data_IF_109845446210
#
_entry.id   IF_109845446210
#
_cell.length_a   1.000
_cell.length_b   1.000
_cell.length_c   1.000
_cell.angle_alpha   90.00
_cell.angle_beta   90.00
_cell.angle_gamma   90.00
#
_symmetry.space_group_name_H-M   'P 1'
#
loop_
_entity.id
_entity.type
_entity.pdbx_description
1 polymer ?
#
# COMPACT_ATOMS: atom_id res chain seq x y z
N UNK A 1 -43.20 -4.70 4.19
CA UNK A 1 -42.07 -4.57 5.24
C UNK A 1 -40.61 -4.74 4.85
N UNK A 2 -40.31 -3.78 4.65
CA UNK A 2 -38.55 -3.75 3.62
C UNK A 2 -37.61 -3.93 4.80
N UNK A 3 -36.98 -5.12 4.60
CA UNK A 3 -35.62 -5.04 5.40
C UNK A 3 -34.44 -4.71 4.97
N UNK A 4 -33.99 -4.44 6.61
CA UNK A 4 -33.01 -3.30 7.01
C UNK A 4 -31.74 -3.81 5.86
N UNK A 5 -31.44 -2.70 5.29
CA UNK A 5 -30.07 -2.75 4.31
C UNK A 5 -28.90 -2.35 5.12
N UNK A 6 -28.42 -3.36 6.21
CA UNK A 6 -27.61 -3.38 7.03
C UNK A 6 -25.92 -3.80 6.24
N UNK A 7 -25.73 -3.02 5.71
CA UNK A 7 -24.20 -3.58 5.03
C UNK A 7 -23.70 -2.47 3.87
N UNK A 8 -24.30 -1.60 3.39
CA UNK A 8 -23.98 -0.55 1.95
C UNK A 8 -23.27 0.29 2.96
N UNK A 9 -21.93 0.26 2.65
CA UNK A 9 -21.02 1.14 3.02
C UNK A 9 -21.54 2.56 2.33
N UNK A 10 -21.81 3.65 3.08
CA UNK A 10 -22.19 5.12 2.38
C UNK A 10 -21.28 5.15 1.52
N UNK A 11 -21.22 5.85 -0.06
CA UNK A 11 -20.66 6.30 -1.02
C UNK A 11 -20.47 7.42 -0.53
N UNK A 12 -19.39 8.14 -0.18
CA UNK A 12 -19.25 9.42 0.25
C UNK A 12 -19.08 10.28 -1.10
N UNK A 13 -19.41 11.85 -0.87
CA UNK A 13 -19.54 12.71 -1.75
C UNK A 13 -18.10 12.92 -2.18
N UNK A 14 -17.53 13.16 -3.89
CA UNK A 14 -16.18 14.07 -3.89
C UNK A 14 -15.99 15.18 -3.60
N UNK A 15 -15.37 16.19 -3.34
CA UNK A 15 -15.44 17.44 -2.78
C UNK A 15 -14.97 17.99 -4.53
N UNK A 16 -15.58 19.17 -5.13
CA UNK A 16 -15.34 19.66 -6.33
C UNK A 16 -14.30 20.90 -6.42
N UNK A 17 -13.59 20.96 -7.43
CA UNK A 17 -12.43 22.09 -7.95
C UNK A 17 -11.30 21.25 -8.42
N UNK A 18 -10.24 22.35 -8.00
CA UNK A 18 -9.36 22.15 -9.19
C UNK A 18 -8.09 21.50 -8.42
N UNK A 19 -7.76 20.40 -8.80
CA UNK A 19 -7.10 19.61 -8.65
C UNK A 19 -5.28 19.55 -9.63
N UNK A 20 -4.15 19.82 -9.30
CA UNK A 20 -2.97 19.57 -10.22
C UNK A 20 -2.52 18.77 -9.73
N UNK A 21 -1.68 17.84 -10.31
CA UNK A 21 -0.08 17.17 -9.97
C UNK A 21 0.61 17.20 -10.82
N UNK A 22 2.17 16.86 -10.44
CA UNK A 22 2.97 16.15 -11.55
C UNK A 22 3.93 14.93 -11.20
N UNK A 23 4.16 14.04 -12.25
CA UNK A 23 5.24 12.75 -11.63
C UNK A 23 6.42 13.01 -12.02
N UNK A 24 7.32 12.99 -11.69
CA UNK A 24 8.46 12.67 -12.06
C UNK A 24 9.10 11.42 -12.18
N UNK A 25 9.60 9.86 -12.60
CA UNK A 25 9.88 8.67 -12.70
C UNK A 25 11.23 8.54 -13.39
N UNK A 26 12.19 8.61 -12.51
CA UNK A 26 13.74 7.44 -13.13
C UNK A 26 13.49 6.49 -12.81
N UNK A 27 14.01 5.51 -13.69
CA UNK A 27 13.79 3.98 -13.84
C UNK A 27 15.41 3.57 -14.54
N UNK A 28 16.35 2.51 -13.89
CA UNK A 28 17.16 1.56 -14.03
C UNK A 28 16.72 0.34 -14.62
N UNK A 29 16.48 -0.59 -15.61
CA UNK A 29 16.24 -1.58 -15.87
C UNK A 29 18.15 -2.70 -15.67
N UNK A 30 17.59 -3.14 -15.03
CA UNK A 30 19.40 -4.62 -14.97
C UNK A 30 19.25 -5.37 -16.28
N UNK A 31 20.22 -5.32 -16.97
CA UNK A 31 20.23 -5.92 -18.10
C UNK A 31 20.80 -7.58 -17.94
N UNK A 32 21.09 -8.10 -16.72
CA UNK A 32 21.64 -9.06 -16.48
C UNK A 32 20.73 -9.53 -14.73
N UNK A 33 20.65 -10.88 -14.98
CA UNK A 33 19.83 -11.15 -13.74
C UNK A 33 20.64 -11.30 -12.52
N UNK A 34 21.45 -10.50 -12.56
CA UNK A 34 22.30 -10.41 -11.19
C UNK A 34 22.51 -8.97 -10.26
N UNK A 35 21.83 -7.93 -11.88
CA UNK A 35 21.76 -6.38 -11.29
C UNK A 35 20.63 -6.33 -10.84
N UNK A 36 20.89 -5.06 -10.14
CA UNK A 36 19.37 -4.67 -9.40
C UNK A 36 18.68 -3.59 -10.60
N UNK A 37 17.76 -4.06 -10.82
CA UNK A 37 16.68 -3.16 -11.56
C UNK A 37 15.82 -2.18 -10.18
N UNK A 38 15.85 -0.97 -10.73
CA UNK A 38 15.24 0.19 -9.69
C UNK A 38 14.16 0.90 -10.57
N UNK A 39 13.40 1.82 -9.29
CA UNK A 39 12.73 2.59 -10.22
C UNK A 39 12.21 3.83 -8.96
N UNK A 40 12.38 5.14 -9.21
CA UNK A 40 12.48 6.15 -7.77
C UNK A 40 11.18 6.89 -8.79
N UNK A 41 10.39 7.31 -7.96
CA UNK A 41 8.95 8.47 -8.57
C UNK A 41 8.75 8.83 -7.25
N UNK A 42 8.53 10.43 -7.77
CA UNK A 42 8.39 12.06 -7.14
C UNK A 42 6.82 12.41 -7.98
N UNK A 43 5.78 12.23 -6.65
CA UNK A 43 4.65 12.67 -7.05
C UNK A 43 4.38 13.93 -6.09
N UNK A 44 3.79 14.61 -6.61
CA UNK A 44 3.04 16.11 -5.96
C UNK A 44 2.12 16.28 -6.62
N UNK A 45 0.65 16.64 -5.59
CA UNK A 45 -0.19 16.95 -6.02
C UNK A 45 -0.31 18.08 -4.98
N UNK A 46 -1.89 19.01 -5.62
CA UNK A 46 -2.61 19.80 -5.04
C UNK A 46 -3.37 20.84 -5.76
N UNK A 47 -4.14 21.71 -4.87
CA UNK A 47 -5.18 21.99 -5.48
C UNK A 47 -6.11 22.84 -4.18
N UNK A 48 -7.37 23.19 -4.96
CA UNK A 48 -8.05 23.86 -4.53
C UNK A 48 -9.62 23.19 -4.49
N UNK A 49 -10.11 22.98 -3.27
CA UNK A 49 -11.26 21.82 -3.74
C UNK A 49 -12.55 23.06 -2.84
N UNK A 50 -13.55 22.78 -3.11
CA UNK A 50 -15.02 23.10 -2.47
C UNK A 50 -15.81 21.57 -2.17
N UNK A 51 -15.85 21.57 -0.48
CA UNK A 51 -16.70 20.79 0.18
C UNK A 51 -18.22 21.54 0.57
N UNK A 52 -18.86 20.50 0.97
CA UNK A 52 -20.23 21.45 1.16
C UNK A 52 -20.06 22.48 2.55
N UNK A 53 -19.41 22.07 3.05
CA UNK A 53 -19.28 23.64 4.13
C UNK A 53 -17.66 24.51 3.88
N UNK A 54 -16.83 23.96 3.54
CA UNK A 54 -15.73 24.50 3.30
C UNK A 54 -14.36 24.21 2.15
N UNK A 55 -13.77 25.30 1.74
CA UNK A 55 -12.60 25.18 0.75
C UNK A 55 -11.46 24.54 1.65
N UNK A 56 -11.12 23.70 0.77
CA UNK A 56 -9.70 22.94 1.07
C UNK A 56 -8.66 23.63 0.22
N UNK A 57 -7.41 23.75 0.53
CA UNK A 57 -6.58 24.08 -0.44
C UNK A 57 -5.25 23.45 0.14
N UNK A 58 -4.04 22.53 -0.17
CA UNK A 58 -3.60 21.46 0.15
C UNK A 58 -2.60 21.06 -0.85
N UNK A 59 -1.20 21.06 -0.69
CA UNK A 59 -0.13 20.39 -1.19
C UNK A 59 0.00 18.75 -0.89
N UNK A 60 0.61 18.21 -1.57
CA UNK A 60 0.69 16.51 -1.20
C UNK A 60 2.41 16.09 -2.33
N UNK A 61 3.27 16.21 -1.64
CA UNK A 61 4.45 15.45 -1.94
C UNK A 61 4.83 14.28 -1.32
N UNK A 62 5.26 13.15 -2.52
CA UNK A 62 5.26 11.48 -2.02
C UNK A 62 6.08 11.17 -2.82
N UNK A 63 7.37 10.55 -2.76
CA UNK A 63 8.38 9.36 -3.13
C UNK A 63 7.94 8.35 -2.96
N UNK A 64 8.05 7.66 -4.16
CA UNK A 64 7.95 5.98 -3.97
C UNK A 64 9.45 5.45 -4.61
N UNK A 65 9.96 4.31 -4.18
CA UNK A 65 11.30 3.38 -4.66
C UNK A 65 10.33 2.15 -4.64
N UNK A 66 10.66 1.35 -5.82
CA UNK A 66 10.93 0.21 -6.33
C UNK A 66 12.49 -0.48 -6.75
N UNK A 67 12.45 -1.43 -5.78
CA UNK A 67 14.54 -2.51 -5.90
C UNK A 67 13.93 -3.65 -6.36
N UNK A 68 14.00 -4.27 -7.48
CA UNK A 68 14.08 -5.96 -7.66
C UNK A 68 15.81 -6.11 -7.48
N UNK A 69 15.85 -7.60 -7.18
CA UNK A 69 16.37 -8.31 -7.71
C UNK A 69 16.94 -9.29 -8.04
N UNK A 70 17.15 -10.41 -8.92
CA UNK A 70 16.71 -12.02 -9.52
C UNK A 70 17.87 -12.77 -9.27
N UNK A 71 17.85 -13.82 -9.07
CA UNK A 71 19.20 -14.49 -8.52
C UNK A 71 18.84 -16.16 -9.75
N UNK A 72 19.51 -15.63 -10.33
CA UNK A 72 19.47 -16.52 -11.75
C UNK A 72 19.53 -18.45 -11.22
N UNK A 73 21.13 -18.15 -10.21
CA UNK A 73 21.70 -19.78 -9.30
C UNK A 73 20.89 -20.56 -8.71
N UNK A 74 19.96 -19.59 -7.71
CA UNK A 74 18.50 -20.17 -6.68
C UNK A 74 17.56 -20.00 -7.24
N UNK A 75 17.16 -19.10 -8.51
CA UNK A 75 15.93 -19.00 -9.17
C UNK A 75 15.37 -18.01 -7.71
N UNK A 76 16.18 -17.37 -7.34
CA UNK A 76 15.17 -16.60 -6.34
C UNK A 76 15.05 -14.65 -7.02
N UNK A 77 14.33 -14.33 -6.50
CA UNK A 77 13.49 -12.72 -6.51
C UNK A 77 13.55 -12.09 -5.37
N UNK A 78 14.56 -11.03 -5.22
CA UNK A 78 13.98 -9.99 -3.86
C UNK A 78 13.64 -8.61 -4.40
N UNK A 79 12.15 -8.04 -3.95
CA UNK A 79 11.59 -6.90 -4.45
C UNK A 79 11.60 -5.92 -3.33
N UNK A 80 11.69 -4.77 -3.19
CA UNK A 80 12.15 -3.96 -1.91
C UNK A 80 11.19 -2.68 -3.03
N UNK A 81 10.35 -2.18 -1.31
CA UNK A 81 9.37 -1.09 -1.95
C UNK A 81 9.56 -0.60 -0.89
N UNK A 82 9.84 1.11 -1.09
CA UNK A 82 9.35 2.48 0.01
C UNK A 82 8.54 3.26 -0.84
N UNK A 83 8.16 4.06 0.18
CA UNK A 83 7.37 5.31 0.13
C UNK A 83 6.78 6.06 1.39
N UNK A 84 6.98 7.12 1.05
CA UNK A 84 6.98 8.10 1.95
C UNK A 84 5.67 9.83 1.26
N UNK A 85 5.20 10.29 2.40
CA UNK A 85 4.76 11.52 1.96
C UNK A 85 4.00 12.73 2.74
N UNK A 86 4.05 13.97 2.60
CA UNK A 86 4.03 14.59 3.45
C UNK A 86 2.32 15.30 2.60
N UNK A 87 1.24 15.95 3.67
CA UNK A 87 0.59 16.77 3.13
C UNK A 87 0.57 17.94 3.97
N UNK A 88 0.22 19.23 3.81
CA UNK A 88 -0.14 20.24 3.85
C UNK A 88 -0.86 21.25 3.85
N UNK A 89 -1.31 22.39 4.35
CA UNK A 89 -2.81 23.21 3.72
C UNK A 89 -4.27 22.37 4.49
N UNK A 90 -4.79 22.68 4.18
CA UNK A 90 -6.69 22.37 4.27
C UNK A 90 -6.82 21.49 3.90
N UNK A 91 -6.49 19.94 4.19
CA UNK A 91 -6.49 18.53 3.52
C UNK A 91 -7.97 18.53 4.20
N UNK A 92 -8.23 17.96 2.23
CA UNK A 92 -9.63 17.22 2.12
C UNK A 92 -9.71 15.85 3.05
N UNK A 93 -10.29 15.09 2.85
CA UNK A 93 -10.41 13.52 3.50
C UNK A 93 -9.44 12.76 2.12
N UNK A 94 -9.49 13.25 0.92
CA UNK A 94 -8.72 12.30 -0.31
C UNK A 94 -7.51 12.86 -0.36
N UNK A 95 -7.17 13.57 0.62
CA UNK A 95 -5.48 13.88 0.55
C UNK A 95 -4.88 13.25 1.46
N UNK A 96 -5.63 12.24 2.69
CA UNK A 96 -4.75 11.81 3.83
C UNK A 96 -4.40 10.59 3.12
N UNK A 97 -3.03 10.15 3.59
CA UNK A 97 -2.44 9.04 3.78
C UNK A 97 -3.22 7.67 4.36
N UNK A 98 -3.23 6.70 3.59
CA UNK A 98 -3.73 5.82 5.02
C UNK A 98 -3.31 4.24 4.37
N UNK A 99 -2.91 3.56 5.69
CA UNK A 99 -2.54 2.60 5.92
C UNK A 99 -3.04 1.20 6.66
N UNK A 100 -2.74 0.05 6.15
CA UNK A 100 -3.49 -0.85 6.98
C UNK A 100 -4.27 -1.82 5.80
N UNK A 101 -4.22 -2.94 5.97
CA UNK A 101 -4.69 -4.06 4.39
C UNK A 101 -4.11 -4.58 3.89
N UNK A 102 -3.95 -5.45 3.35
CA UNK A 102 -3.37 -6.59 2.21
C UNK A 102 -2.40 -5.69 1.59
N UNK A 103 -2.46 -4.55 0.68
CA UNK A 103 -2.07 -4.13 -0.28
C UNK A 103 -0.70 -3.31 0.46
N UNK A 104 -1.03 -2.67 1.83
CA UNK A 104 0.35 -2.24 2.67
C UNK A 104 0.62 -2.96 3.65
N UNK A 105 -0.25 -2.74 4.99
CA UNK A 105 0.45 -3.83 6.35
C UNK A 105 -0.83 -4.54 6.43
N UNK A 106 -0.22 -5.88 5.64
CA UNK A 106 -1.23 -7.62 6.03
C UNK A 106 -1.09 -7.78 7.49
N UNK A 107 -2.43 -7.83 8.10
CA UNK A 107 -2.86 -8.18 8.96
C UNK A 107 -3.10 -7.32 9.85
N UNK A 108 -3.62 -6.08 9.08
CA UNK A 108 -4.16 -4.84 9.55
C UNK A 108 -5.12 -4.63 8.95
N UNK A 109 -6.41 -4.24 9.53
CA UNK A 109 -7.68 -4.28 8.91
C UNK A 109 -7.33 -2.99 7.72
N UNK A 110 -8.16 -3.11 6.81
CA UNK A 110 -8.30 -1.91 5.58
C UNK A 110 -8.33 -0.18 5.87
N UNK A 111 -7.15 0.29 5.82
CA UNK A 111 -6.95 1.94 5.91
C UNK A 111 -7.61 1.76 7.44
N UNK A 112 -6.73 0.82 8.31
CA UNK A 112 -6.74 1.37 9.88
C UNK A 112 -6.09 2.16 10.48
N UNK A 113 -5.02 2.94 9.39
CA UNK A 113 -3.94 4.09 9.80
C UNK A 113 -4.68 5.31 9.24
N UNK A 114 -3.76 6.56 9.50
CA UNK A 114 -3.73 7.44 8.35
C UNK A 114 -3.17 8.44 9.30
N UNK A 115 -3.40 9.36 8.29
CA UNK A 115 -2.51 10.18 8.34
C UNK A 115 -2.09 11.93 7.54
N UNK A 116 -1.42 12.49 8.08
CA UNK A 116 -0.72 13.72 6.71
C UNK A 116 0.19 13.55 6.21
N UNK A 117 1.39 12.59 7.27
CA UNK A 117 2.61 12.02 7.39
C UNK A 117 2.26 10.50 6.93
N UNK A 118 2.82 9.94 6.25
CA UNK A 118 3.22 8.48 6.27
C UNK A 118 4.92 8.36 5.75
N UNK A 119 5.19 6.89 5.86
CA UNK A 119 6.19 5.81 5.56
C UNK A 119 6.23 4.52 5.53
N UNK A 120 6.30 3.67 4.00
CA UNK A 120 5.95 2.20 4.63
C UNK A 120 6.81 1.90 3.51
N UNK A 121 7.61 0.50 4.10
CA UNK A 121 8.71 0.11 3.28
C UNK A 121 8.15 -1.40 3.38
N UNK A 122 8.74 -2.20 2.21
CA UNK A 122 7.97 -3.49 2.40
C UNK A 122 9.51 -4.16 1.23
N UNK A 123 9.58 -5.68 1.63
CA UNK A 123 10.23 -6.64 1.48
C UNK A 123 9.70 -7.88 0.54
N UNK A 124 9.92 -8.44 -0.36
CA UNK A 124 9.43 -9.56 -0.66
C UNK A 124 10.37 -10.34 -1.14
N UNK A 125 10.73 -11.42 -0.77
CA UNK A 125 11.77 -12.51 -0.77
C UNK A 125 10.65 -13.79 -1.64
N UNK A 126 11.37 -14.16 -2.91
CA UNK A 126 10.19 -15.68 -4.01
C UNK A 126 11.55 -16.20 -4.05
N UNK A 127 11.42 -17.72 -4.14
CA UNK A 127 12.25 -18.80 -4.56
C UNK A 127 11.59 -20.21 -4.97
N UNK A 128 11.74 -20.40 -6.35
CA UNK A 128 10.96 -21.97 -6.67
C UNK A 128 11.96 -22.96 -5.89
N UNK A 129 10.68 -23.54 -5.06
CA UNK A 129 11.32 -25.03 -3.92
C UNK A 129 11.58 -25.98 -4.65
N UNK A 130 10.41 -25.87 -5.46
CA UNK A 130 9.94 -26.99 -6.66
C UNK A 130 10.01 -26.54 -7.82
N UNK A 131 10.37 -26.29 -9.05
CA UNK A 131 9.83 -25.75 -10.30
C UNK A 131 9.06 -26.83 -11.01
N UNK A 132 8.14 -26.66 -11.69
CA UNK A 132 7.35 -25.35 -11.76
C UNK A 132 6.44 -25.26 -10.98
N UNK A 133 6.30 -26.80 -9.87
CA UNK A 133 5.37 -26.65 -8.96
C UNK A 133 4.88 -25.57 -7.33
N UNK A 134 5.93 -25.53 -7.07
CA UNK A 134 6.08 -24.93 -5.72
C UNK A 134 7.33 -23.77 -5.81
N UNK A 135 6.50 -22.43 -5.42
CA UNK A 135 7.48 -21.13 -5.16
C UNK A 135 6.82 -21.09 -3.76
N UNK A 136 8.19 -20.61 -3.04
CA UNK A 136 7.95 -19.91 -1.49
C UNK A 136 8.08 -18.10 -1.59
N UNK A 137 7.21 -17.69 -0.63
CA UNK A 137 7.48 -16.41 -0.67
C UNK A 137 7.32 -16.07 1.05
N UNK A 138 8.05 -15.04 1.25
CA UNK A 138 8.53 -14.58 2.61
C UNK A 138 8.60 -12.82 2.43
N UNK A 139 7.72 -11.92 3.06
CA UNK A 139 7.12 -10.69 2.86
C UNK A 139 7.53 -10.07 4.33
N UNK A 140 7.98 -9.53 4.55
CA UNK A 140 8.34 -8.01 5.80
C UNK A 140 7.82 -6.77 5.61
N UNK A 141 7.15 -5.85 6.16
CA UNK A 141 6.37 -4.54 5.97
C UNK A 141 6.74 -3.47 7.43
N UNK A 142 7.09 -2.99 7.22
CA UNK A 142 7.10 -1.74 8.33
C UNK A 142 6.59 -0.31 8.22
N UNK A 143 5.18 0.22 8.75
CA UNK A 143 4.72 1.52 8.00
C UNK A 143 4.43 2.27 9.55
N UNK A 144 4.29 3.78 8.88
CA UNK A 144 4.17 4.90 10.28
C UNK A 144 2.94 5.54 9.18
N UNK A 145 2.01 6.15 10.22
CA UNK A 145 1.34 7.11 9.79
C UNK A 145 0.71 8.28 11.07
N UNK A 146 1.43 8.93 10.63
CA UNK A 146 1.60 10.97 11.54
C UNK A 146 0.51 11.27 11.07
N UNK A 147 0.49 12.36 12.13
CA UNK A 147 -1.20 13.82 11.85
C UNK A 147 0.03 15.15 12.65
N UNK A 148 -0.03 16.00 11.58
CA UNK A 148 0.41 17.27 12.56
C UNK A 148 -0.96 18.09 12.55
N UNK A 149 -0.97 19.50 12.54
CA UNK A 149 -2.17 20.63 12.56
C UNK A 149 -3.29 20.34 11.31
N UNK A 150 -2.36 20.27 10.30
CA UNK A 150 -2.82 20.29 9.09
C UNK A 150 -3.94 18.80 8.82
N UNK A 151 -3.27 18.07 8.98
CA UNK A 151 -4.24 16.45 9.18
C UNK A 151 -5.13 16.20 10.23
N UNK A 152 -4.84 16.77 11.57
CA UNK A 152 -5.36 16.26 12.57
C UNK A 152 -7.26 16.67 12.78
N UNK A 153 -7.90 17.88 12.00
CA UNK A 153 -9.12 17.89 12.01
C UNK A 153 -9.48 16.92 11.08
N UNK A 154 -8.97 16.55 10.06
CA UNK A 154 -9.42 15.92 8.38
C UNK A 154 -9.57 14.17 9.29
N UNK A 155 -8.85 13.88 10.08
CA UNK A 155 -8.60 12.54 10.87
C UNK A 155 -10.09 12.21 11.71
N UNK A 156 -9.85 13.54 12.42
CA UNK A 156 -11.21 13.56 13.23
C UNK A 156 -12.48 13.46 12.77
N UNK A 157 -13.12 13.90 11.66
CA UNK A 157 -13.96 13.78 10.56
C UNK A 157 -14.13 12.93 9.86
N UNK A 158 -13.23 11.84 9.80
CA UNK A 158 -13.04 10.38 9.10
C UNK A 158 -13.05 9.29 10.30
N UNK A 159 -12.93 9.59 11.78
CA UNK A 159 -12.49 8.37 12.24
C UNK A 159 -11.65 7.73 12.15
N UNK A 160 -10.35 8.18 11.52
CA UNK A 160 -8.83 7.50 11.59
C UNK A 160 -8.54 7.96 12.24
N UNK A 161 -7.63 6.91 13.03
CA UNK A 161 -6.29 7.30 13.81
C UNK A 161 -5.06 7.07 13.41
N UNK A 162 -4.14 7.54 14.00
CA UNK A 162 -2.31 7.87 13.53
C UNK A 162 -2.49 6.88 13.94
N UNK A 163 -0.74 6.03 13.37
CA UNK A 163 -0.31 4.51 13.74
C UNK A 163 0.30 4.87 15.15
N UNK A 164 0.67 6.00 15.89
CA UNK A 164 1.09 6.66 17.14
C UNK A 164 2.75 5.99 17.15
N UNK A 165 3.15 4.79 16.43
CA UNK A 165 4.34 4.19 16.24
C UNK A 165 4.31 3.28 15.29
N UNK A 166 5.58 2.52 14.54
CA UNK A 166 5.71 1.91 13.43
C UNK A 166 5.06 0.66 13.72
N UNK A 167 4.55 0.55 12.65
CA UNK A 167 3.57 -0.92 12.97
C UNK A 167 4.16 -1.83 11.83
N UNK A 168 4.28 -2.92 12.18
CA UNK A 168 5.30 -3.95 11.67
C UNK A 168 4.27 -5.49 11.12
N UNK A 169 4.52 -6.12 10.21
CA UNK A 169 4.05 -6.99 9.41
C UNK A 169 4.65 -7.91 8.85
N UNK A 170 4.49 -9.33 8.89
CA UNK A 170 4.89 -10.51 7.75
C UNK A 170 3.89 -11.33 7.63
N UNK A 171 4.58 -11.80 6.63
CA UNK A 171 3.83 -12.76 5.85
C UNK A 171 4.72 -13.32 4.93
N UNK A 172 4.25 -14.97 4.80
CA UNK A 172 4.47 -15.98 4.76
C UNK A 172 3.81 -17.12 3.86
N UNK A 173 4.41 -17.94 2.73
CA UNK A 173 3.15 -18.87 2.05
C UNK A 173 3.85 -19.02 0.58
N UNK A 174 3.42 -19.98 0.00
CA UNK A 174 3.58 -20.03 -1.14
C UNK A 174 2.48 -20.15 -2.51
N UNK A 175 3.02 -20.22 -3.33
CA UNK A 175 2.67 -20.60 -4.89
C UNK A 175 2.66 -21.57 -5.28
N UNK A 176 1.56 -22.52 -5.64
CA UNK A 176 1.12 -23.58 -6.59
C UNK A 176 1.19 -23.17 -8.24
N UNK A 177 1.96 -24.51 -8.82
CA UNK A 177 1.72 -24.50 -10.47
C UNK A 177 2.05 -23.17 -11.18
N UNK A 178 3.67 -22.59 -10.98
CA UNK A 178 3.57 -21.46 -12.15
C UNK A 178 2.63 -20.45 -11.22
N UNK A 179 2.59 -20.40 -9.95
CA UNK A 179 2.58 -19.21 -8.84
C UNK A 179 0.85 -18.95 -9.29
N UNK A 180 0.02 -19.72 -9.81
CA UNK A 180 -1.08 -19.39 -10.72
C UNK A 180 -2.00 -19.21 -9.31
N UNK A 181 -1.99 -20.41 -8.19
CA UNK A 181 -2.66 -20.60 -6.75
C UNK A 181 -1.68 -20.17 -5.61
N UNK A 182 -2.31 -18.93 -4.69
CA UNK A 182 -1.13 -18.46 -4.00
C UNK A 182 -1.96 -18.76 -2.30
N UNK A 183 -1.34 -19.21 -1.66
CA UNK A 183 -1.80 -19.60 -0.08
C UNK A 183 -0.75 -18.49 1.08
N UNK A 184 -0.83 -17.68 1.34
CA UNK A 184 -0.54 -16.90 2.15
C UNK A 184 -1.14 -16.81 3.79
N UNK A 185 -0.34 -16.68 4.59
CA UNK A 185 -0.78 -16.49 5.65
C UNK A 185 -0.10 -15.13 6.89
N UNK A 186 -0.47 -14.26 7.22
CA UNK A 186 0.02 -12.64 7.27
C UNK A 186 0.03 -12.83 8.74
N UNK A 187 0.65 -11.72 9.62
CA UNK A 187 0.07 -11.30 10.87
C UNK A 187 0.96 -10.12 11.10
N UNK A 188 0.09 -9.24 11.36
CA UNK A 188 0.78 -8.17 12.10
C UNK A 188 0.93 -7.91 13.57
N UNK A 189 2.16 -7.48 13.98
CA UNK A 189 3.16 -7.78 14.94
C UNK A 189 2.79 -6.84 15.78
N UNK A 190 2.06 -5.88 16.05
CA UNK A 190 1.83 -4.65 16.93
C UNK A 190 0.28 -5.04 17.64
N UNK A 191 0.49 -3.43 18.09
CA UNK A 191 -1.19 -3.53 18.78
C UNK A 191 -2.14 -3.59 17.28
N UNK A 192 -3.21 -4.13 17.45
CA UNK A 192 -4.35 -4.17 16.21
C UNK A 192 -3.90 -5.09 15.42
N UNK A 193 -2.78 -5.76 15.37
CA UNK A 193 -2.64 -7.09 15.08
C UNK A 193 -3.15 -8.12 14.86
N UNK A 194 -3.87 -8.77 13.52
CA UNK A 194 -4.31 -10.04 13.27
C UNK A 194 -3.67 -11.11 12.42
N UNK A 195 -4.28 -12.26 12.36
CA UNK A 195 -3.90 -13.21 11.57
C UNK A 195 -4.82 -13.05 10.67
N UNK A 196 -4.22 -13.40 9.16
CA UNK A 196 -5.23 -13.33 8.37
C UNK A 196 -4.83 -14.41 7.00
N UNK A 197 -5.50 -15.35 6.51
CA UNK A 197 -5.26 -16.07 5.79
C UNK A 197 -5.69 -15.43 3.96
N UNK A 198 -4.84 -15.39 3.40
CA UNK A 198 -5.01 -14.78 2.10
C UNK A 198 -4.99 -16.35 0.92
N UNK A 199 -5.91 -16.53 0.21
CA UNK A 199 -5.79 -17.17 -0.83
C UNK A 199 -6.33 -16.48 -2.24
N UNK A 200 -5.06 -16.43 -3.14
CA UNK A 200 -5.27 -15.67 -4.52
C UNK A 200 -5.40 -16.64 -5.72
N UNK A 201 -5.84 -16.37 -6.40
CA UNK A 201 -5.52 -16.96 -7.79
C UNK A 201 -5.61 -15.73 -8.78
N UNK A 202 -3.93 -15.90 -9.51
CA UNK A 202 -3.73 -15.16 -10.64
C UNK A 202 -4.14 -15.13 -11.99
N UNK A 203 -5.10 -13.83 -12.23
CA UNK A 203 -5.94 -14.37 -13.82
C UNK A 203 -4.93 -14.25 -14.87
N UNK A 204 -3.84 -14.01 -14.42
CA UNK A 204 -2.86 -14.14 -16.08
C UNK A 204 -2.91 -15.28 -16.86
N UNK A 205 -3.19 -16.68 -16.51
CA UNK A 205 -3.32 -17.70 -16.73
C UNK A 205 -4.75 -18.05 -18.24
N UNK A 206 -5.43 -17.34 -17.58
CA UNK A 206 -6.90 -17.26 -18.75
C UNK A 206 -6.74 -16.17 -19.65
N UNK A 207 -5.47 -15.84 -20.11
CA UNK A 207 -5.21 -14.81 -21.32
C UNK A 207 -4.31 -15.99 -21.90
N UNK A 208 -4.07 -17.05 -21.92
CA UNK A 208 -2.72 -17.85 -22.53
C UNK A 208 -4.05 -19.12 -23.60
N UNK A 209 -4.67 -19.33 -22.94
CA UNK A 209 -6.05 -20.35 -23.21
C UNK A 209 -7.09 -19.84 -24.34
#
# INVERSE_FOLDING_TARGET
>A
MFGNAQGLRPVRSIDNGTFVGGELSLRQTAPSGAAWGWEAELRTAGGRLHGDERAFSFLRPGVSARANRNWTERNGQLELQGSAGAAGGELPRQALYLLGGRGTLPGYAFRSFGGDRFALTQATLSTDLARPWLRGRAFAGAGWAGSGDAGARSLEVWGVETSGSIRTSVRVGAGVFYDVLRLDVARGLGTGGRWELVLEANRSFWGML
#
